data_IF_396058612014
#
_entry.id   IF_396058612014
#
_cell.length_a   1.000
_cell.length_b   1.000
_cell.length_c   1.000
_cell.angle_alpha   90.00
_cell.angle_beta   90.00
_cell.angle_gamma   90.00
#
_symmetry.space_group_name_H-M   'P 1'
#
loop_
_entity.id
_entity.type
_entity.pdbx_description
1 polymer ?
#
# COMPACT_ATOMS: atom_id res chain seq x y z
N UNK A 1 12.80 17.67 1.13
CA UNK A 1 13.91 18.18 1.65
C UNK A 1 12.78 18.85 3.26
N UNK A 2 13.36 19.02 4.14
CA UNK A 2 12.80 19.30 5.37
C UNK A 2 12.22 21.14 4.96
N UNK A 3 12.92 21.61 3.95
CA UNK A 3 13.02 23.00 4.26
C UNK A 3 11.54 23.34 2.95
N UNK A 4 11.53 22.11 1.83
CA UNK A 4 10.35 22.08 1.06
C UNK A 4 9.11 21.88 1.29
N UNK A 5 9.41 20.61 2.18
CA UNK A 5 7.82 19.92 2.66
C UNK A 5 6.49 20.83 3.32
N UNK A 6 6.66 22.00 4.09
CA UNK A 6 5.97 22.39 4.29
C UNK A 6 4.77 23.41 2.78
N UNK A 7 5.95 23.74 2.26
CA UNK A 7 5.15 24.54 1.38
C UNK A 7 4.23 23.34 0.06
N UNK A 8 5.11 21.76 0.13
CA UNK A 8 4.10 21.41 -0.51
C UNK A 8 2.88 21.05 0.04
N UNK A 9 3.17 21.10 1.56
CA UNK A 9 2.00 20.50 2.55
C UNK A 9 0.69 21.37 1.98
N UNK A 10 1.16 22.79 1.90
CA UNK A 10 0.08 24.14 1.79
C UNK A 10 -0.39 23.68 0.55
N UNK A 11 0.60 23.64 -0.45
CA UNK A 11 -0.21 23.01 -1.96
C UNK A 11 -1.01 22.00 -2.01
N UNK A 12 -0.79 20.88 -1.26
CA UNK A 12 -1.68 19.45 -1.35
C UNK A 12 -3.03 19.92 -0.36
N UNK A 13 -3.19 20.68 0.22
CA UNK A 13 -4.07 20.86 1.64
C UNK A 13 -3.65 19.79 2.48
N UNK A 14 -4.86 19.70 3.94
CA UNK A 14 -4.66 18.99 5.14
C UNK A 14 -5.89 18.46 4.65
N UNK A 15 -6.05 16.80 5.61
CA UNK A 15 -5.37 16.41 6.38
C UNK A 15 -4.20 15.82 5.31
N UNK A 16 -2.91 15.59 6.33
CA UNK A 16 -1.50 15.03 5.14
C UNK A 16 -0.85 14.04 5.78
N UNK A 17 -0.02 13.07 5.15
CA UNK A 17 1.09 12.33 5.83
C UNK A 17 2.12 12.74 5.42
N UNK A 18 3.03 12.70 6.25
CA UNK A 18 4.59 13.13 5.82
C UNK A 18 5.33 11.95 6.45
N UNK A 19 5.93 11.36 5.45
CA UNK A 19 6.94 10.13 5.63
C UNK A 19 8.24 10.03 5.29
N UNK A 20 9.33 9.77 6.64
CA UNK A 20 10.68 9.62 6.03
C UNK A 20 11.09 8.97 4.69
N UNK A 21 12.00 9.28 3.73
CA UNK A 21 12.23 8.53 2.96
C UNK A 21 13.83 8.35 2.49
N UNK A 22 14.00 6.84 3.73
CA UNK A 22 15.49 6.17 3.44
C UNK A 22 15.10 4.90 2.80
N UNK A 23 16.12 5.04 1.86
CA UNK A 23 16.44 3.30 1.61
C UNK A 23 16.63 2.17 2.26
N UNK A 24 17.20 2.36 3.19
CA UNK A 24 17.84 1.28 4.33
C UNK A 24 16.86 1.36 5.77
N UNK A 25 15.24 2.11 5.34
CA UNK A 25 14.20 2.23 6.28
C UNK A 25 12.79 1.30 5.99
N UNK A 26 13.08 -0.11 5.74
CA UNK A 26 11.79 -0.80 5.11
C UNK A 26 10.51 -0.99 6.41
N UNK A 27 10.96 -0.49 7.38
CA UNK A 27 9.50 -0.38 8.59
C UNK A 27 9.30 0.83 9.04
N UNK A 28 8.90 1.64 8.54
CA UNK A 28 8.83 3.34 8.78
C UNK A 28 8.18 3.76 9.76
N UNK A 29 6.98 2.96 10.07
CA UNK A 29 6.48 3.47 11.23
C UNK A 29 6.79 2.84 12.25
N UNK A 30 7.31 1.64 12.46
CA UNK A 30 7.81 1.14 13.21
C UNK A 30 9.23 1.98 14.03
N UNK A 31 9.97 2.72 13.35
CA UNK A 31 10.64 3.64 13.79
C UNK A 31 10.28 5.28 13.71
N UNK A 32 8.96 5.44 14.19
CA UNK A 32 8.71 6.77 13.85
C UNK A 32 9.23 7.50 12.46
N UNK A 33 9.30 6.88 11.16
CA UNK A 33 9.17 7.60 9.93
C UNK A 33 7.83 7.75 9.67
N UNK A 34 6.69 7.91 9.85
CA UNK A 34 5.41 8.52 9.40
C UNK A 34 4.95 9.30 10.71
N UNK A 35 4.60 10.40 9.89
CA UNK A 35 3.59 10.81 10.96
C UNK A 35 1.80 11.45 10.00
N UNK A 36 0.91 10.76 10.41
CA UNK A 36 -0.28 10.63 9.89
C UNK A 36 -1.86 11.83 10.98
N UNK A 37 -2.47 12.76 9.89
CA UNK A 37 -3.53 13.20 10.51
C UNK A 37 -2.87 14.79 10.66
N UNK A 38 -1.70 15.37 9.67
CA UNK A 38 -1.45 16.40 9.90
C UNK A 38 -2.49 17.39 9.21
N UNK A 39 -2.82 18.41 10.02
CA UNK A 39 -4.07 19.37 9.88
C UNK A 39 -3.05 20.56 9.85
N UNK A 40 -2.26 20.80 9.81
CA UNK A 40 -1.57 22.60 9.85
C UNK A 40 -0.40 22.22 8.97
N UNK A 41 0.34 23.37 8.79
CA UNK A 41 1.65 24.25 8.40
C UNK A 41 2.46 23.46 9.43
N UNK A 42 2.22 23.82 10.80
CA UNK A 42 2.72 23.86 11.93
C UNK A 42 3.17 22.39 12.74
N UNK A 43 1.83 21.53 12.64
CA UNK A 43 1.96 19.96 12.79
C UNK A 43 3.29 19.19 11.87
N UNK A 44 3.25 20.13 10.33
CA UNK A 44 4.02 19.23 9.65
C UNK A 44 5.78 19.52 9.89
N UNK A 45 5.69 20.81 10.20
CA UNK A 45 7.11 21.45 10.76
C UNK A 45 7.73 20.52 11.81
N UNK A 46 6.51 20.01 12.87
CA UNK A 46 6.90 19.41 13.78
C UNK A 46 6.98 18.13 13.88
N UNK A 47 6.67 17.48 13.14
CA UNK A 47 7.00 16.18 12.40
C UNK A 47 8.25 16.25 12.04
N UNK A 48 8.39 17.02 10.99
CA UNK A 48 9.96 16.98 10.37
C UNK A 48 10.53 17.40 11.12
N UNK A 49 11.13 17.81 12.01
CA UNK A 49 12.05 18.51 13.35
C UNK A 49 11.78 16.94 14.15
N UNK A 50 11.03 16.20 14.48
CA UNK A 50 11.05 15.06 15.05
C UNK A 50 11.88 13.48 14.18
N UNK A 51 11.56 13.73 12.67
CA UNK A 51 12.78 12.52 11.96
C UNK A 51 13.67 13.29 11.34
N UNK A 52 13.87 14.35 11.75
CA UNK A 52 15.32 15.28 10.94
C UNK A 52 16.53 14.14 10.90
N UNK A 53 15.89 13.34 11.70
CA UNK A 53 18.01 12.26 12.14
C UNK A 53 17.78 11.11 11.37
N UNK A 54 16.26 10.69 10.71
CA UNK A 54 16.17 9.43 10.42
C UNK A 54 16.00 9.39 8.64
N UNK A 55 15.85 10.77 8.28
CA UNK A 55 16.21 10.96 6.67
C UNK A 55 16.34 12.65 6.31
N UNK A 56 16.93 12.80 5.28
CA UNK A 56 17.12 14.16 4.35
C UNK A 56 15.94 14.28 3.73
N UNK A 57 14.93 13.72 3.13
CA UNK A 57 14.29 13.59 2.15
C UNK A 57 12.98 13.18 2.44
N UNK A 58 11.63 13.60 2.60
CA UNK A 58 10.31 13.53 2.95
C UNK A 58 9.34 12.96 1.80
N UNK A 59 8.55 12.35 2.31
CA UNK A 59 7.29 12.33 1.25
C UNK A 59 6.08 12.63 1.64
N UNK A 60 5.61 14.13 1.25
CA UNK A 60 4.44 14.52 1.52
C UNK A 60 3.11 13.81 0.95
N UNK A 61 1.96 13.33 1.49
CA UNK A 61 1.12 12.88 0.25
C UNK A 61 -0.51 13.46 1.70
N UNK A 62 -1.56 13.19 0.70
CA UNK A 62 -3.12 13.75 0.78
C UNK A 62 -3.39 12.04 2.10
N UNK A 63 -3.79 12.07 3.07
CA UNK A 63 -4.40 11.76 3.99
C UNK A 63 -5.60 10.81 3.37
N UNK A 64 -5.64 9.49 3.13
CA UNK A 64 -6.81 8.77 2.81
C UNK A 64 -7.74 8.81 4.05
N UNK A 65 -8.82 9.00 3.69
CA UNK A 65 -10.11 9.35 5.25
C UNK A 65 -10.94 7.90 4.99
N UNK A 66 -11.39 8.04 4.01
CA UNK A 66 -12.54 6.62 3.55
C UNK A 66 -12.29 5.79 3.19
N UNK A 67 -10.99 4.48 4.35
CA UNK A 67 -10.56 3.81 3.56
C UNK A 67 -11.60 2.97 4.55
N UNK A 68 -12.20 1.67 3.79
CA UNK A 68 -13.45 0.62 3.98
C UNK A 68 -12.42 -0.23 4.55
N UNK A 69 -11.15 -0.92 3.82
CA UNK A 69 -10.40 -1.59 4.64
C UNK A 69 -8.85 -1.40 3.79
N UNK A 70 -7.96 -2.27 4.18
CA UNK A 70 -6.87 -2.29 3.73
C UNK A 70 -6.34 -3.51 3.26
N UNK A 71 -5.56 -4.11 2.02
CA UNK A 71 -5.19 -4.98 1.02
C UNK A 71 -3.80 -5.16 0.80
N UNK A 72 -3.08 -5.87 1.15
CA UNK A 72 -1.51 -6.76 0.99
C UNK A 72 -1.83 -6.97 -0.40
N UNK A 73 -0.94 -6.32 -1.31
CA UNK A 73 -0.32 -6.89 -2.52
C UNK A 73 1.14 -7.20 -2.12
N UNK A 74 1.50 -8.53 -2.59
CA UNK A 74 3.00 -9.26 -2.93
C UNK A 74 3.32 -9.92 -4.15
N UNK A 75 4.65 -9.64 -4.75
CA UNK A 75 4.73 -10.01 -6.04
C UNK A 75 6.30 -10.55 -5.73
N UNK A 76 6.35 -11.85 -5.87
CA UNK A 76 7.67 -12.37 -5.56
C UNK A 76 8.20 -13.54 -7.09
N UNK A 77 9.34 -13.37 -7.54
CA UNK A 77 9.64 -14.22 -8.44
C UNK A 77 10.77 -15.39 -7.91
N UNK A 78 9.91 -16.37 -8.00
CA UNK A 78 10.71 -17.60 -7.20
C UNK A 78 11.61 -18.30 -8.39
N UNK A 79 12.66 -18.72 -8.30
CA UNK A 79 13.24 -19.51 -8.96
C UNK A 79 12.90 -20.60 -9.64
N UNK A 80 11.92 -21.35 -8.78
CA UNK A 80 11.77 -22.49 -8.93
C UNK A 80 10.26 -22.77 -9.33
N UNK A 81 9.04 -21.71 -9.24
CA UNK A 81 7.99 -21.70 -8.90
C UNK A 81 7.67 -20.64 -9.77
N UNK A 82 8.50 -19.51 -10.48
CA UNK A 82 8.56 -18.56 -11.33
C UNK A 82 7.69 -17.53 -10.27
N UNK A 83 6.92 -16.59 -11.38
CA UNK A 83 5.78 -15.61 -10.63
C UNK A 83 4.76 -16.45 -9.73
N UNK A 84 4.78 -15.11 -8.48
CA UNK A 84 3.79 -15.61 -7.55
C UNK A 84 3.20 -14.22 -7.19
N UNK A 85 1.81 -13.91 -6.97
CA UNK A 85 1.23 -12.82 -6.57
C UNK A 85 0.41 -13.34 -4.95
N UNK A 86 1.21 -12.88 -3.74
CA UNK A 86 -0.19 -12.49 -2.57
C UNK A 86 -0.84 -11.82 -2.42
N UNK A 87 -2.63 -12.08 -2.13
CA UNK A 87 -2.93 -11.40 -1.95
C UNK A 87 -3.78 -11.51 -0.94
N UNK A 88 -3.92 -10.23 0.00
CA UNK A 88 -4.73 -10.88 1.40
C UNK A 88 -5.01 -9.22 2.20
N UNK A 89 -5.63 -9.45 3.49
CA UNK A 89 -5.47 -8.09 4.77
C UNK A 89 -4.12 -7.27 4.98
N UNK A 90 -4.23 -6.30 4.51
CA UNK A 90 -3.01 -5.48 4.82
C UNK A 90 -2.97 -4.70 6.26
N UNK A 91 -2.00 -3.59 5.96
CA UNK A 91 -1.76 -2.56 7.03
C UNK A 91 -1.23 -3.49 8.63
N UNK A 92 -1.39 -2.67 9.77
CA UNK A 92 -0.57 -3.31 10.95
C UNK A 92 -0.79 -4.57 11.39
N UNK A 93 -2.59 -5.31 10.64
CA UNK A 93 -2.91 -6.51 11.55
C UNK A 93 -2.34 -7.73 10.32
N UNK A 94 -1.51 -7.33 9.22
CA UNK A 94 -1.36 -8.00 8.55
C UNK A 94 -0.54 -9.49 8.92
N UNK A 95 -0.18 -9.44 9.58
CA UNK A 95 0.87 -10.54 10.09
C UNK A 95 0.14 -11.81 11.16
N UNK A 96 -0.75 -10.99 11.78
CA UNK A 96 -1.56 -11.06 12.89
C UNK A 96 -2.84 -11.88 12.32
N UNK A 97 -3.14 -11.92 11.32
CA UNK A 97 -4.43 -12.26 10.56
C UNK A 97 -4.92 -13.28 9.82
N UNK A 98 -3.30 -13.04 8.81
CA UNK A 98 -2.65 -14.34 8.55
C UNK A 98 -3.78 -14.89 7.65
N UNK A 99 -4.01 -13.59 7.40
CA UNK A 99 -5.52 -13.95 5.87
C UNK A 99 -5.01 -13.56 4.48
N UNK A 100 -4.78 -14.27 4.11
CA UNK A 100 -3.81 -14.30 2.80
C UNK A 100 -4.07 -15.31 1.89
N UNK A 101 -4.00 -15.47 0.52
CA UNK A 101 -4.25 -16.32 -0.68
C UNK A 101 -3.20 -16.04 -1.23
N UNK A 102 -2.11 -17.02 -1.75
CA UNK A 102 -1.16 -16.97 -3.00
C UNK A 102 -1.64 -17.17 -4.37
N UNK A 103 -1.58 -16.76 -5.67
CA UNK A 103 -2.25 -16.88 -6.90
C UNK A 103 -0.87 -17.15 -8.23
N UNK A 104 -1.11 -18.11 -8.16
CA UNK A 104 0.14 -18.06 -9.31
C UNK A 104 0.03 -17.98 -10.82
N UNK A 105 1.35 -17.20 -11.25
CA UNK A 105 0.86 -16.97 -13.08
C UNK A 105 0.47 -18.00 -13.90
N UNK A 106 -0.42 -17.73 -15.18
CA UNK A 106 -1.34 -16.02 -15.65
C UNK A 106 -1.77 -15.87 -14.56
N UNK A 107 -2.54 -14.87 -14.48
CA UNK A 107 -3.15 -14.28 -13.12
C UNK A 107 -4.88 -13.91 -13.95
N UNK A 108 -5.61 -13.88 -14.12
CA UNK A 108 -7.06 -13.61 -14.37
C UNK A 108 -7.98 -13.09 -13.61
N UNK A 109 -9.02 -12.41 -13.73
CA UNK A 109 -10.34 -11.88 -12.86
C UNK A 109 -10.57 -13.45 -11.84
N UNK A 110 -11.28 -14.75 -12.83
CA UNK A 110 -11.79 -15.25 -12.32
C UNK A 110 -10.70 -16.10 -11.09
N UNK A 111 -9.62 -16.40 -11.12
CA UNK A 111 -8.40 -16.52 -10.31
C UNK A 111 -8.60 -15.91 -9.35
N UNK A 112 -8.59 -14.84 -9.44
CA UNK A 112 -9.00 -13.42 -8.31
C UNK A 112 -10.07 -13.48 -7.18
N UNK A 113 -10.90 -13.77 -8.23
CA UNK A 113 -12.07 -13.82 -7.31
C UNK A 113 -12.34 -14.95 -6.56
N UNK A 114 -11.49 -16.45 -7.06
CA UNK A 114 -11.88 -17.52 -6.35
C UNK A 114 -10.93 -17.12 -4.75
N UNK A 115 -9.74 -16.57 -5.06
CA UNK A 115 -8.59 -16.54 -4.00
C UNK A 115 -9.10 -15.24 -2.75
N UNK A 116 -10.00 -14.47 -3.18
CA UNK A 116 -10.73 -13.85 -2.42
C UNK A 116 -12.10 -14.03 -1.74
N UNK A 117 -12.63 -15.06 -2.20
CA UNK A 117 -14.01 -15.40 -1.60
C UNK A 117 -13.69 -16.23 -0.20
N UNK A 118 -12.90 -16.79 -0.02
CA UNK A 118 -12.53 -17.53 1.02
C UNK A 118 -11.97 -16.81 2.67
N UNK A 119 -11.62 -15.30 2.06
CA UNK A 119 -10.85 -14.48 2.78
C UNK A 119 -11.90 -13.76 3.95
N UNK A 120 -11.10 -13.29 4.98
CA UNK A 120 -11.94 -12.63 5.86
C UNK A 120 -12.26 -11.33 5.51
N UNK A 121 -11.13 -10.59 5.09
CA UNK A 121 -11.09 -9.68 3.97
C UNK A 121 -12.22 -9.60 2.95
N UNK A 122 -12.68 -10.44 2.26
CA UNK A 122 -14.08 -10.40 1.35
C UNK A 122 -15.09 -10.05 2.05
N UNK A 123 -14.92 -10.39 2.96
CA UNK A 123 -16.67 -10.12 3.70
C UNK A 123 -16.52 -8.42 4.19
N UNK A 124 -15.18 -8.10 4.51
CA UNK A 124 -15.68 -6.76 4.50
C UNK A 124 -15.17 -5.66 3.60
N UNK A 125 -15.06 -6.38 2.27
CA UNK A 125 -15.08 -5.09 1.39
C UNK A 125 -16.62 -5.58 0.70
N UNK A 126 -17.10 -6.50 1.00
CA UNK A 126 -19.02 -7.01 0.59
C UNK A 126 -19.92 -6.08 1.65
N UNK A 127 -19.32 -4.96 2.48
CA UNK A 127 -19.94 -4.37 3.26
C UNK A 127 -20.28 -4.95 4.95
N UNK A 128 -19.36 -5.41 5.81
CA UNK A 128 -19.31 -6.24 6.68
C UNK A 128 -20.27 -5.07 7.76
N UNK A 129 -21.73 -6.04 8.42
CA UNK A 129 -22.32 -5.02 9.82
C UNK A 129 -22.76 -3.96 9.54
N UNK A 130 -23.21 -3.36 8.31
CA UNK A 130 -23.60 -1.88 7.56
C UNK A 130 -22.89 -1.15 7.43
N UNK A 131 -21.18 -1.52 7.35
CA UNK A 131 -20.23 -0.70 6.78
C UNK A 131 -20.15 -0.41 5.21
N UNK A 132 -19.75 0.51 4.66
CA UNK A 132 -20.07 0.69 3.44
C UNK A 132 -18.88 -0.47 2.86
N UNK A 133 -19.54 -1.08 1.07
CA UNK A 133 -19.42 -1.65 0.57
C UNK A 133 -17.40 -1.47 0.19
N UNK A 134 -16.66 -1.81 0.09
CA UNK A 134 -15.26 -1.66 -0.69
C UNK A 134 -15.55 -1.85 -2.48
N UNK A 135 -14.80 -1.07 -3.18
CA UNK A 135 -14.95 -1.04 -4.63
C UNK A 135 -14.02 -2.34 -5.25
N UNK A 136 -14.79 -2.97 -5.00
CA UNK A 136 -14.02 -4.41 -5.50
C UNK A 136 -13.73 -4.66 -6.57
N UNK A 137 -14.07 -3.91 -7.45
CA UNK A 137 -13.92 -3.62 -9.11
C UNK A 137 -13.08 -2.75 -9.49
N UNK A 138 -12.35 -1.85 -8.46
CA UNK A 138 -11.44 -1.47 -8.35
C UNK A 138 -9.99 -2.53 -8.17
N UNK A 139 -10.74 -2.85 -6.84
CA UNK A 139 -9.19 -4.21 -6.14
C UNK A 139 -8.99 -4.76 -7.41
N UNK A 140 -10.39 -5.58 -8.35
CA UNK A 140 -9.25 -6.30 -8.52
C UNK A 140 -8.46 -6.35 -10.31
N UNK A 141 -9.47 -4.72 -11.10
CA UNK A 141 -8.54 -3.99 -11.82
C UNK A 141 -6.68 -4.09 -11.30
N UNK A 142 -7.10 -3.50 -10.41
CA UNK A 142 -5.52 -3.31 -9.68
C UNK A 142 -4.66 -4.01 -8.97
N UNK A 143 -4.89 -5.27 -9.07
CA UNK A 143 -4.44 -6.72 -8.74
C UNK A 143 -4.23 -7.57 -10.14
N UNK A 144 -5.47 -6.85 -11.20
CA UNK A 144 -4.07 -7.61 -12.63
C UNK A 144 -3.48 -6.30 -13.16
N UNK A 145 -3.31 -5.08 -13.03
CA UNK A 145 -2.56 -4.01 -13.32
C UNK A 145 -1.09 -4.45 -12.75
N UNK A 146 -0.92 -5.21 -11.58
CA UNK A 146 -0.10 -5.53 -10.55
C UNK A 146 0.71 -6.38 -10.89
N UNK A 147 -0.05 -7.96 -11.45
CA UNK A 147 0.08 -8.60 -11.89
C UNK A 147 1.01 -8.69 -13.31
N UNK A 148 0.51 -7.48 -14.58
CA UNK A 148 1.09 -6.85 -15.66
C UNK A 148 2.06 -6.68 -15.84
N UNK A 149 2.69 -5.47 -14.08
CA UNK A 149 3.40 -5.42 -14.25
C UNK A 149 4.72 -6.01 -13.76
N UNK A 150 4.39 -7.59 -13.22
CA UNK A 150 5.74 -8.56 -12.63
C UNK A 150 5.74 -9.11 -13.84
N UNK A 151 4.70 -9.33 -15.05
CA UNK A 151 5.18 -10.69 -16.32
C UNK A 151 6.09 -9.50 -17.10
N UNK A 152 5.78 -8.17 -17.33
CA UNK A 152 6.65 -7.17 -18.31
C UNK A 152 7.83 -6.85 -17.28
N UNK A 153 8.03 -6.91 -16.61
CA UNK A 153 9.63 -6.88 -15.29
C UNK A 153 10.23 -8.24 -14.74
N UNK A 154 9.31 -9.26 -15.07
CA UNK A 154 10.18 -10.92 -14.67
C UNK A 154 11.32 -10.73 -14.49
N UNK A 155 12.10 -10.30 -15.68
CA UNK A 155 13.56 -10.77 -15.70
C UNK A 155 14.26 -10.06 -15.03
N UNK A 156 13.68 -8.93 -14.11
CA UNK A 156 14.81 -8.14 -13.64
C UNK A 156 14.20 -8.17 -11.97
N UNK A 157 12.71 -8.32 -11.61
CA UNK A 157 11.66 -8.29 -10.53
C UNK A 157 12.05 -9.62 -9.63
N UNK A 158 12.87 -8.95 -8.10
CA UNK A 158 13.08 -10.06 -7.44
C UNK A 158 11.74 -10.12 -6.35
N UNK A 159 11.36 -8.72 -5.94
CA UNK A 159 9.78 -8.64 -5.17
C UNK A 159 9.59 -7.70 -5.13
N UNK A 160 7.82 -7.17 -5.53
CA UNK A 160 7.35 -6.25 -5.24
C UNK A 160 6.19 -5.96 -4.14
N UNK A 161 5.93 -5.20 -3.16
CA UNK A 161 4.78 -4.90 -2.11
C UNK A 161 4.16 -3.64 -2.94
N UNK A 162 2.94 -3.98 -2.25
CA UNK A 162 2.21 -2.92 -2.11
C UNK A 162 1.10 -2.97 -0.23
N UNK A 163 1.79 -2.62 0.20
CA UNK A 163 1.00 -2.31 1.75
C UNK A 163 1.13 -1.07 2.59
N UNK A 164 -0.41 -0.59 2.61
CA UNK A 164 -1.38 -1.26 2.22
C UNK A 164 -1.68 -0.63 1.49
N UNK A 165 -2.77 -1.49 0.26
CA UNK A 165 -3.76 -0.51 -0.72
C UNK A 165 -5.04 -0.27 -0.26
N UNK A 166 -5.00 0.94 -0.27
CA UNK A 166 -6.68 1.04 0.54
C UNK A 166 -7.70 1.20 -0.45
N UNK A 167 -8.64 0.19 0.13
CA UNK A 167 -9.93 0.30 -0.78
C UNK A 167 -10.87 1.13 0.19
N UNK A 168 -11.25 1.81 -1.20
CA UNK A 168 -12.46 2.93 -0.95
C UNK A 168 -14.03 2.50 -0.93
N UNK A 169 -14.76 3.44 -0.87
CA UNK A 169 -16.50 2.81 -0.73
C UNK A 169 -16.36 2.75 -2.73
N UNK A 170 -17.31 1.97 -2.70
CA UNK A 170 -18.21 1.08 -3.96
C UNK A 170 -18.04 2.90 -4.71
N UNK A 171 -17.41 2.71 -6.33
CA UNK A 171 -17.02 3.59 -7.36
C UNK A 171 -16.30 4.57 -6.79
N UNK A 172 -15.09 4.57 -5.90
CA UNK A 172 -13.98 5.54 -5.13
C UNK A 172 -13.09 4.98 -5.84
N UNK A 173 -13.03 3.80 -5.81
CA UNK A 173 -11.50 3.28 -6.73
C UNK A 173 -10.60 2.85 -5.31
N UNK A 174 -9.47 2.54 -5.67
CA UNK A 174 -8.06 1.99 -4.63
C UNK A 174 -7.10 3.29 -4.23
N UNK A 175 -6.26 3.52 -3.55
CA UNK A 175 -5.15 3.83 -3.75
C UNK A 175 -3.76 3.03 -2.58
N UNK A 176 -2.73 3.66 -3.27
CA UNK A 176 -1.92 2.73 -3.09
C UNK A 176 -1.28 3.90 -1.55
N UNK A 177 -1.17 3.41 -0.21
CA UNK A 177 -0.50 4.18 0.45
C UNK A 177 0.79 3.75 0.66
N UNK A 178 1.38 2.66 0.70
CA UNK A 178 2.96 2.78 0.91
C UNK A 178 3.37 1.18 -0.25
N UNK A 179 4.46 1.52 -1.37
CA UNK A 179 5.12 0.24 -1.92
C UNK A 179 6.82 -0.05 -1.78
N UNK A 180 6.78 -1.24 -1.99
CA UNK A 180 8.58 -1.80 -1.94
C UNK A 180 8.83 -2.08 -3.43
N UNK A 181 9.89 -1.93 -4.22
CA UNK A 181 10.10 -2.76 -5.65
C UNK A 181 11.89 -3.20 -5.09
N UNK A 182 12.04 -4.21 -5.32
CA UNK A 182 13.32 -4.93 -5.13
C UNK A 182 13.80 -5.60 -6.84
N UNK A 183 14.48 -4.72 -7.15
CA UNK A 183 15.07 -5.09 -8.74
C UNK A 183 16.59 -5.91 -8.58
N UNK A 184 17.31 -7.07 -9.45
CA UNK A 184 18.21 -7.55 -9.53
C UNK A 184 19.40 -6.35 -10.04
N UNK A 185 20.42 -5.94 -9.18
CA UNK A 185 21.53 -5.54 -9.73
C UNK A 185 21.84 -5.89 -11.01
N UNK A 186 22.56 -5.00 -11.69
CA UNK A 186 23.08 -5.77 -13.16
C UNK A 186 24.44 -5.92 -13.06
#
# INVERSE_FOLDING_TARGET
TAEEAPDAADSIGYPLVVKASSVEMLHKSEHGGVYLGLSSREEVCQALNQMKDLSETFLVEEMVTDTVTEVLLGLQNDPQFGLSLTLGAGGIYTELLEDTSVLLFPVSEDLIMESLEPLKLFKIIQGWRGKPKGDLGALVKAVLDFARFAEHYHHKLVQAEINPLAILPEGKGVKVLDALIEIKEN
#
